data_IF_608748000564
#
_entry.id   IF_608748000564
#
_cell.length_a   1.000
_cell.length_b   1.000
_cell.length_c   1.000
_cell.angle_alpha   90.00
_cell.angle_beta   90.00
_cell.angle_gamma   90.00
#
_symmetry.space_group_name_H-M   'P 1'
#
loop_
_entity.id
_entity.type
_entity.pdbx_description
1 polymer ?
#
# COMPACT_ATOMS: atom_id res chain seq x y z
N UNK A 1 21.42 -4.90 8.92
CA UNK A 1 19.94 -4.63 8.51
C UNK A 1 19.33 -5.91 8.53
N UNK A 2 18.36 -5.31 10.11
CA UNK A 2 17.50 -6.64 10.90
C UNK A 2 16.57 -6.43 9.75
N UNK A 3 16.09 -7.64 8.84
CA UNK A 3 15.00 -7.92 7.78
C UNK A 3 13.98 -7.84 8.93
N UNK A 4 12.65 -7.45 8.76
CA UNK A 4 11.68 -7.26 9.46
C UNK A 4 11.33 -8.62 9.20
N UNK A 5 10.43 -9.63 9.87
CA UNK A 5 10.14 -10.43 9.45
C UNK A 5 8.25 -10.66 8.80
N UNK A 6 8.58 -10.92 7.80
CA UNK A 6 7.44 -10.81 6.61
C UNK A 6 6.06 -10.44 7.24
N UNK A 7 5.92 -11.20 8.27
CA UNK A 7 4.08 -10.74 9.33
C UNK A 7 4.43 -9.47 9.75
N UNK A 8 5.32 -8.60 10.40
CA UNK A 8 5.30 -7.28 10.48
C UNK A 8 5.41 -6.52 9.50
N UNK A 9 5.95 -7.06 8.70
CA UNK A 9 5.86 -6.00 7.37
C UNK A 9 4.28 -5.75 6.69
N UNK A 10 3.62 -6.99 6.40
CA UNK A 10 2.32 -6.76 6.33
C UNK A 10 1.89 -5.60 7.26
N UNK A 11 1.56 -6.14 8.73
CA UNK A 11 0.73 -5.27 9.83
C UNK A 11 1.28 -3.89 9.36
N UNK A 12 2.38 -3.74 9.02
CA UNK A 12 2.72 -2.20 8.80
C UNK A 12 1.98 -1.64 7.68
N UNK A 13 1.91 -2.23 6.60
CA UNK A 13 1.76 -1.92 5.48
C UNK A 13 0.05 -1.88 5.39
N UNK A 14 -0.26 -3.02 5.93
CA UNK A 14 -1.88 -3.08 6.28
C UNK A 14 -2.65 -1.84 6.95
N UNK A 15 -1.68 -1.44 8.58
CA UNK A 15 -2.11 0.13 8.92
C UNK A 15 -1.50 1.34 8.25
N UNK A 16 -0.91 1.42 7.14
CA UNK A 16 -0.29 2.60 6.53
C UNK A 16 -2.05 2.62 5.33
N UNK A 17 -2.45 1.46 4.74
CA UNK A 17 -2.86 1.08 3.98
C UNK A 17 -4.61 1.78 5.11
N UNK A 18 -4.90 1.12 6.12
CA UNK A 18 -6.28 1.68 6.93
C UNK A 18 -6.16 3.07 7.16
N UNK A 19 -5.29 3.79 7.61
CA UNK A 19 -4.82 5.07 7.68
C UNK A 19 -5.00 6.16 6.40
N UNK A 20 -4.95 5.84 5.50
CA UNK A 20 -5.01 6.29 4.46
C UNK A 20 -6.76 5.95 3.44
N UNK A 21 -7.34 4.77 4.16
CA UNK A 21 -8.70 4.84 3.94
C UNK A 21 -9.41 5.99 4.88
N UNK A 22 -8.87 5.99 6.30
CA UNK A 22 -9.78 6.82 7.02
C UNK A 22 -9.57 8.18 6.62
N UNK A 23 -7.94 8.59 6.17
CA UNK A 23 -8.08 10.20 5.26
C UNK A 23 -9.01 10.45 4.27
N UNK A 24 -9.09 8.98 3.35
CA UNK A 24 -10.04 9.18 2.04
C UNK A 24 -11.35 9.24 2.66
N UNK A 25 -12.11 8.88 3.67
CA UNK A 25 -13.25 9.31 4.00
C UNK A 25 -13.58 10.35 4.26
N UNK A 26 -12.76 11.01 5.09
CA UNK A 26 -13.33 12.35 5.80
C UNK A 26 -12.80 13.37 4.34
N UNK A 27 -12.23 12.99 3.52
CA UNK A 27 -12.04 14.23 2.35
C UNK A 27 -13.15 13.83 1.81
N UNK A 28 -14.16 12.44 1.60
CA UNK A 28 -15.29 12.42 0.84
C UNK A 28 -16.30 13.07 1.67
N UNK A 29 -16.56 13.37 2.60
CA UNK A 29 -17.33 13.53 3.66
C UNK A 29 -17.24 15.34 3.30
N UNK A 30 -16.13 15.91 3.48
CA UNK A 30 -16.31 17.48 3.34
C UNK A 30 -16.49 17.83 1.91
N UNK A 31 -16.90 17.09 0.78
CA UNK A 31 -17.32 16.96 -0.78
C UNK A 31 -16.03 17.88 -1.38
N UNK A 32 -14.35 17.29 -1.02
CA UNK A 32 -13.32 17.84 -2.10
C UNK A 32 -13.32 17.02 -3.32
N UNK A 33 -13.13 17.95 -4.08
CA UNK A 33 -12.77 17.68 -5.57
C UNK A 33 -12.61 16.20 -5.68
N UNK A 34 -13.20 15.63 -6.75
CA UNK A 34 -12.84 14.14 -6.86
C UNK A 34 -11.57 13.76 -7.56
N UNK A 35 -11.13 14.98 -7.77
CA UNK A 35 -9.19 14.57 -8.41
C UNK A 35 -8.54 14.08 -6.65
N UNK A 36 -8.16 14.49 -5.82
CA UNK A 36 -8.11 14.05 -4.35
C UNK A 36 -8.52 13.20 -4.38
N UNK A 37 -9.52 12.67 -4.31
CA UNK A 37 -9.97 11.10 -4.36
C UNK A 37 -9.27 10.02 -5.31
N UNK A 38 -9.19 9.89 -6.32
CA UNK A 38 -8.51 9.70 -7.46
C UNK A 38 -7.20 9.44 -7.52
N UNK A 39 -6.36 10.49 -7.01
CA UNK A 39 -4.99 10.56 -6.47
C UNK A 39 -4.90 9.56 -5.23
N UNK A 40 -5.55 9.50 -4.40
CA UNK A 40 -5.60 8.43 -3.05
C UNK A 40 -5.49 6.94 -3.42
N UNK A 41 -6.87 6.52 -4.54
CA UNK A 41 -7.02 5.65 -4.98
C UNK A 41 -5.87 4.94 -5.86
N UNK A 42 -5.49 5.63 -6.39
CA UNK A 42 -3.89 5.59 -7.24
C UNK A 42 -2.52 5.13 -6.28
N UNK A 43 -2.87 6.12 -5.26
CA UNK A 43 -1.41 5.54 -4.19
C UNK A 43 -2.04 4.37 -3.63
N UNK A 44 -3.33 3.91 -3.45
CA UNK A 44 -3.70 3.21 -2.05
C UNK A 44 -3.11 1.46 -3.40
N UNK A 45 -3.73 1.35 -4.78
CA UNK A 45 -3.19 0.91 -5.60
C UNK A 45 -1.89 -0.07 -5.60
N UNK A 46 -1.15 1.36 -5.88
CA UNK A 46 0.54 1.19 -5.95
C UNK A 46 0.84 0.10 -4.67
N UNK A 47 0.20 1.01 -3.90
CA UNK A 47 0.81 0.47 -2.29
C UNK A 47 0.50 -1.10 -2.04
N UNK A 48 -0.58 -1.45 -2.33
CA UNK A 48 -1.62 -2.77 -2.83
C UNK A 48 -0.48 -3.72 -3.61
N UNK A 49 -0.28 -3.42 -4.87
CA UNK A 49 0.42 -3.79 -6.14
C UNK A 49 1.59 -4.39 -5.21
N UNK A 50 2.70 -3.18 -4.62
CA UNK A 50 3.62 -3.65 -4.76
C UNK A 50 4.35 -4.24 -3.16
N UNK A 51 2.99 -4.40 -2.12
CA UNK A 51 3.54 -5.25 -1.12
C UNK A 51 2.83 -6.30 -0.72
N UNK A 52 1.49 -6.39 -1.15
CA UNK A 52 0.60 -7.50 -1.45
C UNK A 52 1.04 -8.55 -2.41
N UNK A 53 0.67 -7.96 -3.98
CA UNK A 53 0.66 -8.60 -4.91
C UNK A 53 2.30 -9.16 -4.93
N UNK A 54 3.12 -8.94 -4.61
CA UNK A 54 4.37 -9.32 -4.81
C UNK A 54 5.33 -9.05 -6.05
N UNK A 55 4.77 -8.06 -6.72
CA UNK A 55 4.82 -8.19 -7.72
C UNK A 55 6.19 -7.37 -8.26
N UNK A 56 7.72 -7.27 -7.38
CA UNK A 56 8.43 -6.74 -7.35
C UNK A 56 9.19 -8.47 -7.45
N UNK A 57 8.36 -9.56 -6.43
CA UNK A 57 8.91 -10.93 -6.62
C UNK A 57 8.64 -11.35 -8.25
N UNK A 58 7.97 -10.91 -8.75
CA UNK A 58 7.66 -11.38 -10.50
C UNK A 58 8.96 -10.62 -11.58
N UNK A 59 9.24 -9.18 -11.43
CA UNK A 59 10.36 -8.78 -12.02
C UNK A 59 11.59 -9.04 -11.29
N UNK A 60 12.09 -9.39 -9.92
CA UNK A 60 13.12 -9.70 -9.85
C UNK A 60 13.10 -11.06 -8.98
N UNK A 61 13.20 -11.76 -10.03
CA UNK A 61 12.94 -13.65 -9.49
C UNK A 61 14.65 -13.95 -8.92
N UNK A 62 15.44 -13.80 -9.38
CA UNK A 62 16.59 -14.20 -8.34
C UNK A 62 16.93 -13.44 -6.60
N UNK A 63 16.30 -13.35 -6.52
CA UNK A 63 15.82 -12.77 -4.64
C UNK A 63 15.39 -13.83 -4.06
N UNK A 64 14.91 -14.93 -4.70
CA UNK A 64 14.50 -16.57 -4.08
C UNK A 64 15.67 -17.27 -3.77
N UNK A 65 16.42 -17.01 -3.47
CA UNK A 65 17.79 -17.57 -3.27
C UNK A 65 17.07 -19.14 -1.87
N UNK A 66 16.93 -20.23 -2.34
CA UNK A 66 17.26 -21.50 -1.66
C UNK A 66 19.31 -21.37 -1.49
#
# INVERSE_FOLDING_TARGET
MNKLPPLKRGVVVFAILSVLTAIEYILSINEVAQIFLWTVAIIKLLFVVQFFMHFYRIINPDDGGH
#
